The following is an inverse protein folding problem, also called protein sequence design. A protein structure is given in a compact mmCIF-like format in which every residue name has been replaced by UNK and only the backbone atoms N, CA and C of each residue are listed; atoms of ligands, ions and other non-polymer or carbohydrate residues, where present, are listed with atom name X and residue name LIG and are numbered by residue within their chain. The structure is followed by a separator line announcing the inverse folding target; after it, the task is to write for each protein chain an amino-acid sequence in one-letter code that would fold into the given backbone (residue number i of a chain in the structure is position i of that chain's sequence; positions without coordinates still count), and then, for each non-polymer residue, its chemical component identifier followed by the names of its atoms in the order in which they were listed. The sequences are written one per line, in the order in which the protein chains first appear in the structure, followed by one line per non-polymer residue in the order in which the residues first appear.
data_IF_122526041149
#
_entry.id   IF_122526041149
#
_cell.length_a   1.000
_cell.length_b   1.000
_cell.length_c   1.000
_cell.angle_alpha   90.00
_cell.angle_beta   90.00
_cell.angle_gamma   90.00
#
_symmetry.space_group_name_H-M   'P 1'
#
loop_
_entity.id
_entity.type
_entity.pdbx_description
1 polymer ?
#
# COMPACT_ATOMS: atom_id res chain seq x y z
N UNK A 1 21.73 41.98 31.47
CA UNK A 1 21.18 42.69 29.90
C UNK A 1 20.23 41.63 29.21
N UNK A 2 19.12 42.50 29.06
CA UNK A 2 17.73 42.21 28.91
C UNK A 2 17.61 41.84 26.97
N UNK A 3 17.38 40.71 27.03
CA UNK A 3 17.28 40.23 25.66
C UNK A 3 15.55 39.74 25.49
N UNK A 4 15.25 41.26 24.87
CA UNK A 4 14.20 41.14 24.10
C UNK A 4 13.19 40.30 24.01
N UNK A 5 11.98 40.33 24.77
CA UNK A 5 10.79 40.07 24.32
C UNK A 5 10.42 40.79 22.93
N UNK A 6 10.19 39.62 22.24
CA UNK A 6 9.66 39.79 20.71
C UNK A 6 7.93 39.79 21.24
N UNK A 7 7.08 40.61 21.04
CA UNK A 7 5.48 40.94 21.46
C UNK A 7 4.65 39.91 20.97
N UNK A 8 4.96 38.95 21.58
CA UNK A 8 4.02 37.72 20.85
C UNK A 8 2.53 38.14 20.90
N UNK A 9 1.88 38.35 19.81
CA UNK A 9 0.52 38.56 19.56
C UNK A 9 0.02 37.19 20.61
N UNK A 10 -1.28 37.92 21.13
CA UNK A 10 -2.35 36.72 21.99
C UNK A 10 -2.66 35.87 20.92
N UNK A 11 -2.75 34.72 20.80
CA UNK A 11 -3.23 33.92 20.28
C UNK A 11 -3.93 32.81 21.16
N UNK A 12 -5.18 32.36 20.17
CA UNK A 12 -5.50 30.98 20.50
C UNK A 12 -4.72 29.58 20.30
N UNK A 13 -4.91 28.75 21.53
CA UNK A 13 -4.70 27.62 21.59
C UNK A 13 -5.26 26.54 21.91
N UNK A 14 -5.54 25.75 21.47
CA UNK A 14 -6.50 24.50 21.28
C UNK A 14 -5.60 23.47 21.57
N UNK A 15 -7.04 22.81 22.53
CA UNK A 15 -6.59 21.21 23.03
C UNK A 15 -6.93 20.09 22.45
N UNK A 16 -6.53 19.24 22.70
CA UNK A 16 -7.03 17.37 21.24
C UNK A 16 -8.47 17.50 22.00
N UNK A 17 -8.69 17.73 23.20
CA UNK A 17 -10.36 17.74 23.72
C UNK A 17 -11.20 19.34 23.13
N UNK A 18 -10.28 19.92 22.57
CA UNK A 18 -11.48 20.73 22.20
C UNK A 18 -11.77 22.08 22.78
N UNK A 19 -11.03 22.26 23.85
CA UNK A 19 -11.26 23.76 24.60
C UNK A 19 -9.63 24.34 24.24
N UNK A 20 -10.39 25.74 24.14
CA UNK A 20 -9.67 26.63 24.02
C UNK A 20 -9.24 27.84 24.45
N UNK A 21 -8.04 28.09 24.89
CA UNK A 21 -7.10 28.92 25.94
C UNK A 21 -6.62 30.02 25.22
N UNK A 22 -6.73 31.82 25.33
CA UNK A 22 -6.32 32.36 24.85
C UNK A 22 -4.28 33.02 25.76
N UNK A 23 -3.80 33.08 24.89
CA UNK A 23 -1.70 33.30 26.06
C UNK A 23 -1.52 33.73 24.79
N UNK A 24 0.14 34.25 25.46
CA UNK A 24 0.93 34.55 24.76
C UNK A 24 2.25 33.62 24.54
N UNK A 25 2.92 33.28 23.71
CA UNK A 25 3.61 32.19 24.19
C UNK A 25 5.47 32.40 24.38
N UNK A 26 5.77 32.14 25.22
CA UNK A 26 6.80 32.52 26.05
C UNK A 26 8.01 31.65 25.61
N UNK A 27 8.25 30.51 25.54
CA UNK A 27 9.11 29.58 25.32
C UNK A 27 7.97 27.92 24.94
N UNK A 28 8.89 26.89 24.55
CA UNK A 28 9.26 25.32 24.60
C UNK A 28 10.09 25.37 25.66
N UNK A 29 9.55 24.40 26.79
CA UNK A 29 9.99 23.86 28.32
C UNK A 29 10.03 22.53 28.05
N UNK A 30 11.40 21.83 27.47
CA UNK A 30 11.05 20.10 27.28
C UNK A 30 10.20 19.78 26.57
N UNK A 31 8.53 19.25 27.07
CA UNK A 31 7.73 18.29 26.48
C UNK A 31 6.52 19.16 26.65
N UNK A 32 6.75 20.54 27.39
CA UNK A 32 5.61 21.87 27.58
C UNK A 32 6.24 22.90 26.50
N UNK A 33 4.68 23.36 26.33
CA UNK A 33 4.69 25.12 25.91
C UNK A 33 4.14 25.55 27.27
N UNK A 34 5.05 26.95 27.30
CA UNK A 34 5.09 28.09 28.76
C UNK A 34 4.30 28.72 27.39
N UNK A 35 2.80 29.52 27.87
CA UNK A 35 2.02 30.35 27.52
C UNK A 35 1.64 31.31 28.74
N UNK A 36 1.90 32.60 28.69
CA UNK A 36 1.57 33.62 29.37
C UNK A 36 0.10 34.11 29.11
N UNK A 37 -0.64 34.28 30.05
CA UNK A 37 -2.18 34.02 29.72
C UNK A 37 -2.28 35.65 30.10
N UNK A 38 -3.47 36.16 29.73
CA UNK A 38 -4.19 37.67 29.63
C UNK A 38 -3.88 38.32 31.21
N UNK A 39 -4.22 37.42 32.29
CA UNK A 39 -4.36 37.64 33.48
C UNK A 39 -2.24 37.71 34.17
N UNK A 40 -1.54 37.32 33.27
CA UNK A 40 -0.31 37.59 33.70
C UNK A 40 0.44 36.47 33.98
N UNK A 41 0.00 35.40 34.18
CA UNK A 41 0.29 34.23 34.79
C UNK A 41 1.22 32.92 33.66
N UNK A 42 1.78 32.41 34.07
CA UNK A 42 2.50 31.32 33.07
C UNK A 42 1.83 30.20 33.10
N UNK A 43 1.91 29.46 32.08
CA UNK A 43 1.19 27.88 32.22
C UNK A 43 1.61 27.00 31.65
N UNK A 44 2.39 26.36 31.87
CA UNK A 44 2.70 25.04 31.32
C UNK A 44 1.99 24.02 30.70
N UNK A 45 1.75 23.72 29.22
CA UNK A 45 0.90 23.43 28.80
C UNK A 45 1.53 21.98 27.98
N UNK A 46 1.34 20.53 28.39
CA UNK A 46 2.03 19.66 27.57
C UNK A 46 2.04 19.63 26.20
N UNK A 47 2.76 19.78 25.21
CA UNK A 47 2.39 19.95 24.11
C UNK A 47 1.73 18.65 23.22
N UNK A 48 1.80 17.12 23.76
CA UNK A 48 0.78 15.91 23.87
C UNK A 48 0.00 16.43 23.81
N UNK A 49 -0.40 17.22 24.96
CA UNK A 49 -2.56 17.58 24.60
C UNK A 49 -2.92 19.11 23.98
N UNK A 50 -2.09 19.64 23.63
CA UNK A 50 -2.30 20.46 22.25
C UNK A 50 -3.22 19.93 21.03
N UNK A 51 -3.98 20.34 20.43
CA UNK A 51 -4.20 20.48 18.81
C UNK A 51 -2.92 20.76 18.28
N UNK A 52 -3.18 20.01 17.10
CA UNK A 52 -2.21 19.67 16.26
C UNK A 52 -1.75 21.42 15.46
N UNK A 53 -2.58 21.90 14.95
CA UNK A 53 -2.54 23.98 15.24
C UNK A 53 -1.71 24.33 16.17
N UNK A 54 -2.17 23.71 17.52
CA UNK A 54 -1.51 24.84 18.54
C UNK A 54 -0.02 24.43 18.65
N UNK A 55 -0.24 22.75 18.47
CA UNK A 55 1.54 22.40 18.53
C UNK A 55 2.11 22.95 17.82
N UNK A 56 2.22 22.77 16.34
CA UNK A 56 2.57 23.61 15.41
C UNK A 56 3.25 25.06 15.67
N UNK A 57 1.82 25.80 16.20
CA UNK A 57 2.35 27.33 16.34
C UNK A 57 3.58 27.23 17.57
N UNK A 58 3.17 26.43 18.54
CA UNK A 58 4.45 26.15 19.14
C UNK A 58 6.06 26.31 18.69
N UNK A 59 5.78 25.09 17.93
CA UNK A 59 7.19 25.07 17.08
C UNK A 59 7.68 26.21 16.11
N UNK A 60 6.80 26.93 15.83
CA UNK A 60 7.00 27.76 14.50
C UNK A 60 7.84 29.07 15.35
N UNK A 61 6.71 29.31 16.23
CA UNK A 61 7.22 30.60 17.61
C UNK A 61 8.72 30.48 18.21
N UNK A 62 8.75 28.95 18.35
CA UNK A 62 10.31 28.51 18.89
C UNK A 62 11.57 28.62 18.28
N UNK A 63 11.44 28.14 16.73
CA UNK A 63 12.73 27.87 15.87
C UNK A 63 12.05 28.31 14.35
N UNK A 64 11.78 29.70 14.31
CA UNK A 64 11.11 30.50 13.03
C UNK A 64 11.77 30.20 11.77
N UNK A 65 13.44 29.82 11.77
CA UNK A 65 14.32 29.95 10.85
C UNK A 65 14.38 27.86 10.55
N UNK A 66 13.89 27.10 11.35
CA UNK A 66 13.45 26.06 10.41
C UNK A 66 12.58 25.97 9.55
N UNK A 67 11.08 26.91 9.57
CA UNK A 67 10.43 26.57 8.77
C UNK A 67 10.68 27.62 7.44
N UNK A 68 11.71 28.35 7.44
CA UNK A 68 11.94 29.04 5.85
C UNK A 68 12.94 28.64 5.01
N UNK A 69 13.32 27.18 5.17
CA UNK A 69 14.14 27.27 3.49
C UNK A 69 13.63 26.30 2.91
N UNK A 70 13.93 26.94 1.36
CA UNK A 70 13.82 25.97 0.13
C UNK A 70 14.36 24.59 0.07
N UNK A 71 14.05 22.82 0.07
CA UNK A 71 14.61 22.15 -0.02
C UNK A 71 15.72 22.24 -1.13
N UNK A 72 16.60 22.11 -1.08
CA UNK A 72 17.85 21.39 -0.95
C UNK A 72 17.44 19.86 -2.09
N UNK A 73 17.76 19.67 -3.47
CA UNK A 73 17.71 18.23 -3.60
C UNK A 73 18.17 17.63 -2.91
N UNK A 74 17.30 16.31 -2.60
CA UNK A 74 17.92 15.27 -2.18
C UNK A 74 18.77 14.58 -3.78
N UNK A 75 19.67 14.27 -3.23
CA UNK A 75 20.55 12.86 -4.43
C UNK A 75 19.81 12.07 -5.25
N UNK A 76 19.63 12.31 -6.31
CA UNK A 76 19.86 11.10 -7.39
C UNK A 76 19.40 9.75 -6.84
N UNK A 77 18.32 9.21 -7.48
CA UNK A 77 18.04 7.97 -7.89
C UNK A 77 18.46 6.65 -7.01
N UNK A 78 17.86 6.47 -5.91
CA UNK A 78 17.80 5.40 -5.05
C UNK A 78 17.88 3.90 -6.02
N UNK A 79 18.95 3.58 -6.57
CA UNK A 79 19.55 2.41 -7.48
C UNK A 79 19.38 1.24 -7.02
N UNK A 80 19.33 1.47 -5.12
CA UNK A 80 19.72 0.35 -4.48
C UNK A 80 17.75 0.22 -4.88
N UNK A 81 16.76 -0.02 -5.09
CA UNK A 81 15.67 -0.40 -5.70
C UNK A 81 15.21 -1.11 -6.87
N UNK A 82 16.56 -1.59 -7.74
CA UNK A 82 16.68 -1.46 -9.33
C UNK A 82 16.15 -2.48 -9.60
N UNK A 83 15.31 -3.97 -8.86
CA UNK A 83 14.61 -5.15 -9.25
C UNK A 83 14.24 -6.14 -8.05
N UNK A 84 13.35 -6.02 -8.31
CA UNK A 84 12.53 -6.55 -7.08
C UNK A 84 12.38 -8.12 -7.47
N UNK A 85 12.30 -7.87 -9.03
CA UNK A 85 12.52 -9.71 -9.69
C UNK A 85 13.26 -9.85 -10.27
N UNK A 86 14.36 -11.24 -10.51
CA UNK A 86 14.80 -11.20 -11.40
C UNK A 86 14.44 -11.77 -13.00
N UNK A 87 13.21 -11.69 -13.04
CA UNK A 87 12.62 -12.60 -14.18
C UNK A 87 11.91 -11.59 -15.27
N UNK A 88 12.26 -11.63 -16.55
CA UNK A 88 11.70 -10.88 -17.42
C UNK A 88 10.24 -10.83 -17.91
N UNK A 89 9.24 -9.95 -18.25
CA UNK A 89 8.36 -10.35 -19.00
C UNK A 89 7.86 -11.33 -19.96
N UNK A 90 8.79 -11.55 -20.36
CA UNK A 90 8.74 -13.09 -21.48
C UNK A 90 9.03 -13.88 -20.94
N UNK A 91 10.29 -14.32 -19.94
CA UNK A 91 10.13 -15.53 -18.80
C UNK A 91 9.29 -15.89 -18.30
N UNK A 92 7.94 -15.11 -17.57
CA UNK A 92 6.78 -14.52 -17.34
C UNK A 92 6.13 -15.20 -17.72
N UNK A 93 5.94 -15.34 -18.97
CA UNK A 93 4.81 -15.20 -19.75
C UNK A 93 4.67 -16.92 -20.27
N UNK A 94 6.07 -17.21 -19.97
CA UNK A 94 6.43 -19.07 -20.81
C UNK A 94 6.04 -19.84 -19.36
N UNK A 95 5.25 -20.49 -19.89
CA UNK A 95 4.97 -21.53 -19.06
C UNK A 95 6.19 -22.83 -18.45
N UNK A 96 6.92 -22.51 -17.19
CA UNK A 96 8.21 -23.38 -17.11
C UNK A 96 7.75 -24.48 -16.46
N UNK A 97 6.14 -25.36 -16.82
CA UNK A 97 6.51 -26.35 -15.57
C UNK A 97 6.68 -27.87 -17.02
N UNK A 98 6.65 -28.67 -16.65
CA UNK A 98 7.11 -29.66 -18.08
C UNK A 98 5.88 -30.05 -18.36
N UNK A 99 5.54 -31.42 -19.09
CA UNK A 99 4.51 -31.66 -19.81
C UNK A 99 4.02 -32.55 -19.22
N UNK A 100 4.99 -33.34 -18.00
CA UNK A 100 4.00 -34.47 -16.97
C UNK A 100 4.78 -34.32 -15.57
N UNK A 101 4.79 -33.28 -14.84
CA UNK A 101 5.64 -33.21 -13.65
C UNK A 101 5.03 -33.98 -12.50
N UNK A 102 5.87 -34.83 -11.59
CA UNK A 102 5.97 -35.09 -10.40
C UNK A 102 5.30 -33.70 -9.68
N UNK A 103 4.57 -34.04 -8.39
CA UNK A 103 4.16 -33.39 -7.20
C UNK A 103 5.92 -32.18 -6.70
N UNK A 104 6.75 -33.24 -6.83
CA UNK A 104 8.17 -32.43 -6.05
C UNK A 104 8.53 -31.87 -7.37
N UNK A 105 8.74 -32.03 -8.78
CA UNK A 105 9.54 -31.04 -9.52
C UNK A 105 8.17 -29.89 -9.89
N UNK A 106 6.63 -29.76 -9.95
CA UNK A 106 6.22 -28.71 -9.73
C UNK A 106 6.54 -27.92 -8.85
N UNK A 107 6.73 -28.32 -7.32
CA UNK A 107 6.65 -27.15 -6.55
C UNK A 107 7.92 -26.75 -6.33
N UNK A 108 9.23 -27.63 -6.39
CA UNK A 108 10.55 -26.76 -6.86
C UNK A 108 10.36 -25.92 -8.08
N UNK A 109 9.70 -26.25 -9.43
CA UNK A 109 9.78 -25.06 -9.98
C UNK A 109 8.93 -23.75 -9.63
N UNK A 110 7.65 -24.09 -8.64
CA UNK A 110 7.11 -23.05 -8.60
C UNK A 110 7.77 -21.95 -7.30
N UNK A 111 8.13 -22.90 -6.12
CA UNK A 111 8.73 -21.87 -5.25
C UNK A 111 9.99 -21.46 -5.62
N UNK A 112 11.12 -21.92 -6.70
CA UNK A 112 12.31 -21.39 -7.21
C UNK A 112 11.63 -19.83 -7.88
N UNK A 113 10.35 -20.11 -8.42
CA UNK A 113 10.14 -18.90 -9.36
C UNK A 113 9.25 -17.84 -8.45
N UNK A 114 9.02 -18.15 -7.61
CA UNK A 114 8.66 -17.22 -5.95
C UNK A 114 9.87 -16.51 -5.28
N UNK A 115 10.77 -17.31 -5.38
CA UNK A 115 12.30 -16.74 -4.30
C UNK A 115 13.07 -16.18 -5.54
N UNK A 116 12.67 -15.87 -6.77
CA UNK A 116 13.10 -15.38 -7.93
C UNK A 116 12.09 -14.00 -8.55
N UNK A 117 11.11 -13.58 -7.53
CA UNK A 117 10.22 -12.38 -7.74
C UNK A 117 9.34 -12.30 -8.95
N UNK A 118 8.85 -13.84 -8.92
CA UNK A 118 8.14 -14.54 -10.12
C UNK A 118 6.62 -14.86 -9.27
N UNK A 119 5.93 -13.82 -8.78
CA UNK A 119 4.77 -14.75 -8.20
C UNK A 119 3.44 -14.67 -9.53
N UNK A 120 4.34 -14.59 -10.69
CA UNK A 120 2.92 -15.03 -11.51
C UNK A 120 3.00 -16.28 -12.21
N UNK A 121 3.84 -17.20 -11.43
CA UNK A 121 3.99 -18.37 -11.45
C UNK A 121 2.84 -19.32 -11.18
N UNK A 122 1.76 -18.66 -10.16
CA UNK A 122 0.74 -18.92 -10.28
C UNK A 122 -0.73 -18.82 -11.04
N UNK A 123 -0.09 -17.85 -11.96
CA UNK A 123 -1.61 -18.09 -13.24
C UNK A 123 -0.85 -19.44 -13.86
N UNK A 124 -0.04 -20.23 -14.34
CA UNK A 124 0.65 -20.80 -14.60
C UNK A 124 0.17 -22.53 -14.37
N UNK A 125 -0.57 -22.34 -12.34
CA UNK A 125 -0.08 -23.61 -11.44
C UNK A 125 -2.21 -23.54 -11.88
N UNK A 126 -3.04 -22.58 -12.48
CA UNK A 126 -4.31 -22.35 -12.61
C UNK A 126 -4.68 -23.38 -13.68
N UNK A 127 -5.81 -24.25 -13.65
CA UNK A 127 -6.61 -24.45 -14.81
C UNK A 127 -6.80 -23.54 -16.00
N UNK A 128 -7.05 -23.66 -17.56
CA UNK A 128 -7.38 -22.54 -18.65
C UNK A 128 -8.26 -22.08 -18.30
N UNK A 129 -9.93 -22.95 -18.16
CA UNK A 129 -10.90 -22.09 -18.19
C UNK A 129 -10.97 -21.10 -17.17
N UNK A 130 -10.07 -21.24 -15.82
CA UNK A 130 -10.23 -20.24 -14.62
C UNK A 130 -9.44 -19.60 -15.20
N UNK A 131 -8.08 -19.51 -15.90
CA UNK A 131 -7.57 -17.98 -16.42
C UNK A 131 -8.25 -17.35 -17.43
N UNK A 132 -8.78 -17.72 -18.21
CA UNK A 132 -9.54 -17.57 -18.94
C UNK A 132 -10.98 -16.37 -18.41
N UNK A 133 -11.66 -16.82 -17.39
CA UNK A 133 -11.98 -16.34 -16.20
C UNK A 133 -11.67 -15.17 -15.82
N UNK A 134 -10.59 -15.09 -14.92
CA UNK A 134 -9.90 -14.13 -14.40
C UNK A 134 -9.52 -13.07 -15.75
N UNK A 135 -9.03 -13.34 -16.78
CA UNK A 135 -9.00 -12.52 -17.93
C UNK A 135 -10.03 -11.46 -18.40
N UNK A 136 -11.09 -12.23 -18.30
CA UNK A 136 -12.16 -11.53 -18.95
C UNK A 136 -12.77 -10.47 -17.99
N UNK A 137 -12.89 -11.23 -16.50
CA UNK A 137 -13.35 -10.54 -14.94
C UNK A 137 -12.39 -9.26 -15.40
N UNK A 138 -10.79 -9.58 -15.34
CA UNK A 138 -9.65 -8.25 -15.15
C UNK A 138 -10.51 -7.20 -16.20
N UNK A 139 -10.73 -7.51 -17.34
CA UNK A 139 -10.94 -7.18 -18.76
C UNK A 139 -12.58 -6.26 -18.79
N UNK A 140 -13.56 -6.59 -18.13
CA UNK A 140 -14.32 -6.26 -17.47
C UNK A 140 -14.81 -4.94 -16.45
N UNK A 141 -13.70 -5.37 -15.79
CA UNK A 141 -13.31 -4.50 -14.44
C UNK A 141 -12.34 -2.91 -15.17
N UNK A 142 -11.69 -3.29 -15.84
CA UNK A 142 -10.79 -2.02 -16.32
C UNK A 142 -11.43 -1.68 -17.24
N UNK A 143 -12.85 -2.00 -18.49
CA UNK A 143 -13.53 -1.60 -19.30
C UNK A 143 -14.77 -0.70 -17.99
N UNK A 144 -15.23 -1.07 -17.19
CA UNK A 144 -16.21 -0.46 -15.76
C UNK A 144 -15.53 1.03 -15.55
N UNK A 145 -14.19 1.11 -15.10
CA UNK A 145 -13.35 1.91 -15.25
C UNK A 145 -13.36 2.83 -16.36
N UNK A 146 -13.29 2.49 -17.35
CA UNK A 146 -12.87 3.53 -18.68
C UNK A 146 -11.47 4.33 -18.44
N UNK A 147 -11.78 4.98 -20.01
CA UNK A 147 -10.43 5.80 -20.54
C UNK A 147 -9.90 6.78 -18.54
N UNK A 148 -10.94 7.75 -18.26
CA UNK A 148 -10.70 8.62 -17.61
C UNK A 148 -10.69 7.91 -15.81
N UNK A 149 -11.27 6.76 -15.45
CA UNK A 149 -10.95 5.92 -14.03
C UNK A 149 -9.28 5.52 -14.38
N UNK A 150 -9.05 4.80 -15.49
CA UNK A 150 -7.86 4.37 -15.72
C UNK A 150 -6.56 5.64 -15.39
N UNK A 151 -6.94 6.78 -16.12
CA UNK A 151 -6.27 7.62 -16.25
C UNK A 151 -5.93 8.60 -14.52
N UNK A 152 -6.97 8.57 -13.93
CA UNK A 152 -7.25 9.03 -12.41
C UNK A 152 -6.65 8.29 -11.61
N UNK A 153 -6.87 6.58 -11.65
CA UNK A 153 -5.78 5.77 -10.86
C UNK A 153 -4.53 5.95 -10.95
N UNK A 154 -3.67 5.87 -11.95
CA UNK A 154 -2.74 6.63 -12.69
C UNK A 154 -1.77 7.69 -12.04
N UNK A 155 -2.29 8.73 -12.08
CA UNK A 155 -1.98 9.94 -11.96
C UNK A 155 -2.09 9.70 -9.97
N UNK A 156 -3.45 9.64 -9.57
CA UNK A 156 -3.08 8.87 -7.83
C UNK A 156 -1.90 8.54 -7.40
N UNK A 157 -1.58 7.28 -7.93
CA UNK A 157 -0.32 6.38 -7.84
C UNK A 157 0.61 6.96 -8.22
N UNK A 158 1.36 7.98 -9.73
CA UNK A 158 2.11 9.16 -9.26
C UNK A 158 2.36 9.97 -8.48
N UNK A 159 1.25 10.43 -8.28
CA UNK A 159 1.41 11.19 -7.03
C UNK A 159 2.31 11.14 -6.09
N UNK A 160 1.26 9.73 -5.81
CA UNK A 160 1.93 8.86 -4.14
C UNK A 160 3.23 8.43 -4.45
N UNK A 161 3.48 8.13 -5.98
CA UNK A 161 5.35 7.97 -5.89
C UNK A 161 5.90 9.20 -5.47
N UNK A 162 5.83 10.16 -6.32
CA UNK A 162 6.72 11.80 -6.20
C UNK A 162 6.14 12.09 -4.39
N UNK A 163 5.52 11.82 -3.62
CA UNK A 163 5.45 11.99 -2.87
C UNK A 163 5.88 11.31 -1.92
N UNK A 164 6.08 9.65 -2.14
CA UNK A 164 6.93 9.08 -1.44
C UNK A 164 8.84 9.13 -1.92
N UNK A 165 9.19 9.74 -2.82
CA UNK A 165 10.01 10.02 -3.25
C UNK A 165 10.84 11.03 -2.95
N UNK A 166 10.18 12.44 -2.91
CA UNK A 166 10.62 13.81 -2.64
C UNK A 166 10.51 14.31 -1.15
N UNK A 167 9.23 13.55 -0.58
CA UNK A 167 8.78 14.32 0.80
C UNK A 167 9.52 13.41 1.78
N UNK A 168 10.25 12.17 1.74
CA UNK A 168 10.63 11.23 2.58
C UNK A 168 10.78 12.06 4.11
N UNK A 169 11.56 12.58 4.28
CA UNK A 169 12.07 13.40 5.04
C UNK A 169 10.95 13.97 5.98
N UNK A 170 10.18 14.66 5.18
CA UNK A 170 8.73 14.96 5.39
C UNK A 170 8.00 13.85 6.72
N UNK A 171 7.93 12.50 5.99
CA UNK A 171 6.53 12.02 5.83
C UNK A 171 7.50 11.15 7.41
N UNK A 172 8.63 10.98 7.25
CA UNK A 172 9.92 9.84 8.29
C UNK A 172 10.24 10.41 9.64
N UNK A 173 10.62 11.68 9.06
CA UNK A 173 11.17 12.71 9.81
C UNK A 173 10.79 12.95 11.07
N UNK A 174 11.56 13.19 12.42
CA UNK A 174 11.56 13.44 14.06
C UNK A 174 10.65 14.25 14.32
N UNK A 175 10.50 15.32 13.31
CA UNK A 175 9.25 16.39 13.20
C UNK A 175 7.46 15.72 13.35
N UNK A 176 7.13 14.93 12.94
CA UNK A 176 6.13 14.49 12.89
C UNK A 176 4.88 14.62 11.44
N UNK A 177 5.07 14.54 10.16
CA UNK A 177 3.85 14.02 9.79
C UNK A 177 3.84 12.78 9.39
N UNK A 178 2.77 12.14 10.60
CA UNK A 178 2.72 10.74 9.80
C UNK A 178 1.82 11.06 9.04
N UNK A 179 2.04 11.07 7.78
CA UNK A 179 1.07 10.56 6.51
C UNK A 179 1.18 8.90 6.15
N UNK A 180 -0.29 9.07 7.75
CA UNK A 180 -0.46 7.47 8.13
C UNK A 180 -0.84 6.25 6.86
N UNK A 181 -0.61 6.84 5.95
CA UNK A 181 -1.14 6.18 4.49
C UNK A 181 0.04 5.61 4.36
N UNK A 182 1.50 6.32 4.34
CA UNK A 182 2.53 5.88 3.58
C UNK A 182 3.42 5.12 4.71
N UNK A 183 3.54 6.16 5.73
CA UNK A 183 4.06 5.86 7.26
C UNK A 183 3.09 3.93 7.56
N UNK A 184 2.05 4.10 7.59
CA UNK A 184 1.49 2.74 8.24
C UNK A 184 1.72 1.66 7.03
N UNK A 185 2.32 1.84 6.22
CA UNK A 185 1.93 0.89 4.94
C UNK A 185 3.62 0.12 5.23
N UNK A 186 4.31 0.42 6.03
CA UNK A 186 5.87 -0.03 6.30
C UNK A 186 6.07 -0.62 7.65
N UNK A 187 5.98 -1.57 8.28
CA UNK A 187 6.41 -1.68 9.46
C UNK A 187 8.13 -1.28 9.85
N UNK A 188 8.99 -1.45 9.03
CA UNK A 188 10.26 -0.71 9.76
C UNK A 188 10.45 0.71 8.29
N UNK A 189 9.91 1.59 8.55
CA UNK A 189 9.67 2.74 7.53
C UNK A 189 12.10 2.73 7.37
N UNK A 190 13.00 3.03 7.86
CA UNK A 190 14.17 2.47 7.21
C UNK A 190 14.70 2.07 6.17
N UNK A 191 14.16 0.47 6.62
CA UNK A 191 14.49 -0.51 5.54
C UNK A 191 13.46 -0.50 4.35
N UNK A 192 12.06 -0.82 4.94
CA UNK A 192 11.04 -0.97 3.65
C UNK A 192 10.88 0.16 2.67
N UNK A 193 11.14 1.73 3.31
CA UNK A 193 10.54 2.61 2.26
C UNK A 193 10.78 2.52 0.92
N UNK A 194 12.36 1.89 0.56
CA UNK A 194 13.34 1.92 -0.98
C UNK A 194 12.65 1.25 -1.61
N UNK A 195 11.64 -0.36 -1.40
CA UNK A 195 10.68 -1.13 -1.81
C UNK A 195 9.34 -0.58 -1.84
N UNK A 196 8.46 0.36 -0.94
CA UNK A 196 7.72 1.37 -1.24
C UNK A 196 7.26 2.07 -2.85
N UNK A 197 8.80 2.60 -2.80
CA UNK A 197 9.10 3.58 -3.46
C UNK A 197 9.46 2.91 -4.65
N UNK A 198 10.16 1.86 -5.19
CA UNK A 198 10.31 1.33 -6.04
C UNK A 198 8.99 0.73 -6.87
N UNK A 199 8.38 0.10 -5.75
CA UNK A 199 6.73 -0.30 -6.09
C UNK A 199 6.26 0.50 -6.85
N UNK A 200 5.71 1.89 -6.16
CA UNK A 200 4.92 3.21 -6.38
C UNK A 200 5.48 3.30 -7.97
N UNK A 201 6.42 3.65 -7.88
CA UNK A 201 7.36 4.02 -9.41
C UNK A 201 7.39 3.37 -10.22
N UNK A 202 7.25 1.27 -10.40
CA UNK A 202 7.17 0.89 -10.92
C UNK A 202 5.51 0.59 -11.65
N UNK A 203 4.79 0.66 -10.44
CA UNK A 203 3.34 0.91 -10.75
C UNK A 203 2.63 2.19 -11.73
N UNK A 204 3.22 3.20 -11.34
CA UNK A 204 2.77 4.51 -11.95
C UNK A 204 3.77 4.52 -13.25
N UNK A 205 4.59 3.33 -13.71
CA UNK A 205 4.75 4.03 -15.22
C UNK A 205 3.73 3.76 -16.24
N UNK A 206 3.56 4.88 -16.66
CA UNK A 206 2.60 4.82 -17.81
C UNK A 206 2.42 4.27 -19.26
N UNK A 207 3.22 3.12 -18.98
CA UNK A 207 3.37 2.00 -20.12
C UNK A 207 2.42 0.38 -19.68
N UNK A 208 1.93 0.61 -18.02
CA UNK A 208 0.97 0.06 -17.48
C UNK A 208 -0.50 -0.09 -17.72
N UNK A 209 -0.81 1.26 -17.82
CA UNK A 209 -1.92 2.14 -17.67
C UNK A 209 -2.83 2.74 -19.47
N UNK A 210 -2.00 2.03 -20.51
CA UNK A 210 -2.41 2.58 -21.95
C UNK A 210 -3.81 1.74 -22.21
N UNK A 211 -4.59 2.45 -23.05
CA UNK A 211 -5.51 1.51 -23.46
C UNK A 211 -5.48 0.08 -24.29
N UNK A 212 -4.35 0.22 -24.90
CA UNK A 212 -4.01 -1.03 -25.15
C UNK A 212 -3.60 -2.40 -25.02
N UNK A 213 -3.60 -2.07 -23.54
CA UNK A 213 -3.30 -3.01 -22.67
C UNK A 213 -4.60 -3.68 -21.76
N UNK A 214 -5.78 -3.24 -22.45
CA UNK A 214 -6.79 -3.38 -21.87
C UNK A 214 -7.82 -4.13 -22.92
N UNK A 215 -7.40 -5.11 -23.61
CA UNK A 215 -8.16 -6.19 -24.40
C UNK A 215 -7.73 -7.37 -24.53
N UNK A 216 -8.57 -8.40 -25.18
CA UNK A 216 -8.56 -9.88 -25.17
C UNK A 216 -7.03 -10.16 -25.60
N UNK A 217 -6.38 -9.34 -26.37
CA UNK A 217 -5.02 -10.39 -26.62
C UNK A 217 -3.88 -9.71 -25.42
N UNK A 218 -3.82 -8.78 -24.82
CA UNK A 218 -3.11 -8.39 -24.32
C UNK A 218 -3.13 -8.10 -22.44
N UNK A 219 -4.61 -8.28 -22.08
CA UNK A 219 -5.09 -8.44 -21.44
C UNK A 219 -3.95 -9.58 -20.00
N UNK A 220 -3.32 -10.18 -20.58
CA UNK A 220 -2.31 -11.60 -19.58
C UNK A 220 -1.35 -11.17 -19.89
N UNK A 221 -0.53 -10.12 -20.61
CA UNK A 221 0.61 -9.71 -20.70
C UNK A 221 0.74 -8.78 -19.96
N UNK A 222 -0.61 -8.09 -19.63
CA UNK A 222 -1.09 -6.79 -18.71
C UNK A 222 -1.05 -7.37 -17.08
N UNK A 223 -1.40 -8.42 -17.14
CA UNK A 223 -1.56 -9.35 -15.13
C UNK A 223 -0.48 -9.64 -15.12
N UNK A 224 0.53 -10.11 -15.86
CA UNK A 224 2.20 -10.53 -15.40
C UNK A 224 2.49 -9.27 -15.71
N UNK A 225 2.75 -8.41 -16.64
CA UNK A 225 3.51 -6.96 -16.04
C UNK A 225 2.73 -6.62 -14.37
N UNK A 226 1.77 -6.46 -14.05
CA UNK A 226 1.44 -6.17 -12.67
C UNK A 226 1.63 -6.95 -11.55
N UNK A 227 1.44 -8.34 -11.90
CA UNK A 227 2.26 -9.59 -11.32
C UNK A 227 3.77 -9.42 -10.70
N UNK A 228 4.42 -8.87 -11.91
CA UNK A 228 6.14 -8.87 -11.46
C UNK A 228 6.07 -7.57 -10.29
N UNK A 229 5.54 -6.28 -11.17
CA UNK A 229 5.17 -4.87 -10.63
C UNK A 229 5.20 -5.47 -8.22
N UNK A 230 4.09 -6.34 -8.53
CA UNK A 230 3.81 -7.07 -7.52
C UNK A 230 5.29 -7.91 -6.82
N UNK A 231 5.64 -8.29 -6.98
CA UNK A 231 7.45 -8.59 -6.55
C UNK A 231 7.89 -8.16 -5.82
N UNK A 232 7.72 -6.82 -5.73
CA UNK A 232 8.42 -5.89 -4.73
C UNK A 232 7.92 -5.97 -3.32
N UNK A 233 6.84 -6.70 -3.15
CA UNK A 233 5.85 -6.43 -2.04
C UNK A 233 6.22 -7.79 -1.57
N UNK A 234 6.85 -9.22 -2.04
CA UNK A 234 7.86 -10.46 -1.72
C UNK A 234 8.84 -9.56 -1.23
N UNK A 235 9.82 -9.00 -1.41
CA UNK A 235 11.24 -8.12 -0.93
C UNK A 235 10.94 -7.30 -0.10
N UNK A 236 9.89 -7.07 0.24
CA UNK A 236 10.00 -6.05 1.45
C UNK A 236 9.08 -6.78 2.53
N UNK A 237 8.46 -8.18 2.24
CA UNK A 237 8.32 -8.97 3.41
C UNK A 237 8.92 -10.50 3.29
N UNK A 238 9.91 -10.44 2.81
CA UNK A 238 10.46 -11.86 2.87
C UNK A 238 10.28 -12.94 3.88
N UNK A 239 10.08 -12.22 5.04
CA UNK A 239 9.70 -13.53 6.47
C UNK A 239 8.07 -13.71 5.97
N UNK A 240 7.49 -13.37 5.40
CA UNK A 240 5.87 -13.51 5.27
C UNK A 240 6.02 -14.49 4.18
N UNK A 241 6.92 -14.60 3.12
CA UNK A 241 6.91 -15.25 1.83
C UNK A 241 7.66 -16.60 1.37
N UNK A 242 7.82 -16.60 2.55
CA UNK A 242 8.89 -18.14 2.54
C UNK A 242 7.88 -19.05 2.18
N UNK A 243 8.33 -19.70 1.29
CA UNK A 243 7.54 -21.27 0.98
C UNK A 243 8.45 -22.23 1.23
N UNK A 244 8.40 -23.07 2.17
CA UNK A 244 8.72 -24.98 2.21
C UNK A 244 7.67 -25.54 2.14
N UNK A 245 8.48 -26.52 1.83
CA UNK A 245 7.37 -28.22 1.62
C UNK A 245 7.63 -29.74 1.49
N UNK A 246 6.70 -30.44 2.02
CA UNK A 246 7.36 -31.75 2.10
C UNK A 246 6.15 -32.58 1.79
N UNK A 247 7.09 -33.51 1.06
CA UNK A 247 5.96 -34.20 -0.12
C UNK A 247 5.85 -35.69 1.21
N UNK A 248 4.20 -35.77 1.29
CA UNK A 248 3.94 -37.02 2.62
C UNK A 248 3.50 -38.08 1.88
N UNK A 249 2.63 -38.04 0.55
CA UNK A 249 2.84 -39.34 -0.10
C UNK A 249 3.19 -38.75 -1.62
N UNK A 250 3.46 -40.30 -2.38
CA UNK A 250 4.18 -39.88 -4.39
C UNK A 250 3.35 -41.05 -4.31
N UNK A 251 1.70 -40.65 -4.82
CA UNK A 251 1.25 -41.63 -5.88
C UNK A 251 0.77 -40.76 -7.52
N UNK A 252 0.26 -41.35 -8.51
CA UNK A 252 0.44 -40.80 -9.86
C UNK A 252 -0.55 -39.95 -10.06
N UNK A 253 -1.61 -39.92 -9.01
CA UNK A 253 -2.86 -38.57 -9.14
C UNK A 253 -3.30 -37.50 -7.85
N UNK A 254 -2.65 -38.37 -6.94
CA UNK A 254 -2.99 -37.29 -5.79
C UNK A 254 -1.76 -37.19 -4.44
N UNK A 255 -1.49 -35.86 -3.86
CA UNK A 255 -0.14 -36.19 -2.81
C UNK A 255 -0.75 -34.86 -1.89
N UNK A 256 -0.69 -35.59 -0.78
CA UNK A 256 -0.27 -35.05 0.21
C UNK A 256 1.26 -34.22 0.65
N UNK A 257 1.30 -33.17 0.63
CA UNK A 257 2.19 -32.33 0.87
C UNK A 257 1.92 -31.53 2.17
N UNK A 258 2.87 -31.54 3.41
CA UNK A 258 2.84 -30.26 4.66
C UNK A 258 3.53 -29.58 3.49
N UNK A 259 3.12 -28.07 3.75
CA UNK A 259 3.47 -26.98 3.33
C UNK A 259 3.36 -25.93 4.31
N UNK A 260 4.41 -24.91 4.50
CA UNK A 260 4.90 -24.24 5.41
C UNK A 260 5.18 -23.07 4.55
N UNK A 261 4.62 -21.64 5.34
CA UNK A 261 5.00 -20.72 4.85
C UNK A 261 4.73 -19.54 6.00
N UNK A 262 5.96 -18.92 6.17
CA UNK A 262 6.90 -18.16 7.02
C UNK A 262 7.37 -18.89 7.46
N UNK A 263 6.78 -18.43 8.93
CA UNK A 263 7.43 -19.28 10.69
C UNK A 263 6.07 -20.03 11.01
N UNK A 264 5.11 -20.37 10.14
CA UNK A 264 3.85 -20.83 10.44
C UNK A 264 3.91 -22.35 10.90
N UNK A 265 3.06 -22.99 11.60
CA UNK A 265 3.41 -24.48 11.50
C UNK A 265 3.19 -25.10 9.62
N UNK A 266 3.43 -26.43 9.65
CA UNK A 266 3.21 -27.09 8.48
C UNK A 266 1.60 -27.34 8.04
N UNK A 267 1.11 -27.13 7.22
CA UNK A 267 -0.27 -27.29 6.76
C UNK A 267 -0.73 -28.62 5.55
N UNK A 268 -0.94 -29.14 5.86
CA UNK A 268 -1.37 -30.57 5.00
C UNK A 268 -2.33 -30.08 4.05
N UNK A 269 -1.74 -30.27 2.60
CA UNK A 269 -2.40 -30.03 1.47
C UNK A 269 -2.72 -30.92 0.47
N UNK A 270 -3.86 -31.23 0.02
CA UNK A 270 -3.57 -32.45 -0.78
C UNK A 270 -3.67 -31.88 -2.17
N UNK A 271 -2.69 -32.27 -3.29
CA UNK A 271 -2.36 -31.95 -4.39
C UNK A 271 -3.03 -33.30 -5.44
N UNK A 272 -4.31 -32.57 -6.50
CA UNK A 272 -4.65 -33.79 -7.27
C UNK A 272 -3.88 -33.25 -8.66
N UNK A 273 -3.95 -34.57 -9.46
CA UNK A 273 -3.10 -33.72 -10.52
C UNK A 273 -4.54 -34.17 -11.68
N UNK A 274 -3.87 -32.86 -12.82
CA UNK A 274 -5.08 -32.65 -13.89
C UNK A 274 -4.32 -32.51 -15.53
N UNK A 275 -4.15 -33.26 -15.89
CA UNK A 275 -3.39 -33.13 -17.27
C UNK A 275 -1.54 -33.06 -16.91
N UNK A 276 -1.32 -32.05 -16.85
CA UNK A 276 0.10 -31.14 -16.61
C UNK A 276 0.11 -30.56 -15.37
N UNK A 277 -1.04 -30.21 -14.46
CA UNK A 277 -1.21 -29.34 -13.57
C UNK A 277 -1.53 -30.19 -12.17
N UNK A 278 -1.26 -29.85 -11.13
CA UNK A 278 -1.13 -30.22 -9.99
C UNK A 278 -1.73 -29.09 -8.78
N UNK A 279 -3.40 -29.39 -8.90
CA UNK A 279 -4.20 -28.46 -8.52
C UNK A 279 -4.51 -28.56 -6.99
N UNK A 280 -4.84 -27.31 -5.90
CA UNK A 280 -5.85 -27.53 -5.23
C UNK A 280 -7.01 -27.36 -5.34
N UNK A 281 -8.04 -28.80 -5.12
CA UNK A 281 -9.14 -28.69 -4.95
C UNK A 281 -10.30 -27.62 -4.40
N UNK A 282 -9.66 -27.62 -3.19
CA UNK A 282 -10.35 -26.82 -2.29
C UNK A 282 -10.22 -24.85 -3.13
N UNK A 283 -8.90 -24.87 -3.27
CA UNK A 283 -8.65 -23.87 -3.63
C UNK A 283 -9.05 -23.10 -5.33
N UNK A 284 -9.34 -24.25 -5.89
CA UNK A 284 -9.77 -23.72 -7.48
C UNK A 284 -11.46 -23.57 -7.04
N UNK A 285 -12.32 -24.54 -6.36
CA UNK A 285 -13.27 -24.52 -5.70
C UNK A 285 -13.37 -22.84 -5.24
N UNK A 286 -12.94 -21.83 -4.19
CA UNK A 286 -12.99 -21.27 -3.37
C UNK A 286 -13.06 -20.25 -4.89
N UNK A 287 -11.70 -20.44 -5.57
CA UNK A 287 -11.40 -19.50 -6.70
C UNK A 287 -12.90 -19.25 -7.98
N UNK A 288 -13.53 -20.36 -8.06
CA UNK A 288 -14.54 -20.50 -9.23
C UNK A 288 -16.27 -19.60 -7.92
N UNK A 289 -15.84 -20.18 -6.75
CA UNK A 289 -16.92 -19.63 -6.04
C UNK A 289 -17.26 -18.01 -6.06
N UNK A 290 -16.18 -17.24 -5.85
CA UNK A 290 -15.48 -16.07 -5.79
C UNK A 290 -15.86 -15.36 -7.63
N UNK A 291 -15.35 -15.98 -8.46
CA UNK A 291 -15.47 -15.32 -9.65
C UNK A 291 -17.19 -15.45 -10.23
N UNK A 292 -17.99 -16.42 -9.77
CA UNK A 292 -19.38 -16.55 -9.64
C UNK A 292 -20.11 -15.37 -8.66
N UNK A 293 -19.53 -15.17 -7.68
CA UNK A 293 -19.97 -13.88 -7.00
C UNK A 293 -20.42 -12.81 -7.49
N UNK A 294 -19.19 -12.68 -7.85
CA UNK A 294 -18.81 -11.01 -8.96
C UNK A 294 -19.56 -11.13 -9.67
N UNK A 295 -20.08 -12.72 -11.12
CA UNK A 295 -21.08 -12.31 -12.03
C UNK A 295 -22.12 -12.04 -12.00
N UNK A 296 -22.88 -13.07 -10.64
CA UNK A 296 -24.10 -12.73 -10.30
C UNK A 296 -24.14 -11.74 -9.72
N UNK A 297 -23.93 -10.38 -9.38
CA UNK A 297 -23.73 -9.07 -8.48
C UNK A 297 -24.13 -8.28 -10.20
N UNK A 298 -23.36 -8.47 -10.96
CA UNK A 298 -23.86 -8.14 -12.41
C UNK A 298 -23.73 -6.23 -11.88
N UNK A 299 -23.09 -5.86 -10.98
CA UNK A 299 -23.11 -4.82 -10.96
C UNK A 299 -21.68 -4.17 -11.00
N UNK A 300 -21.09 -3.12 -11.45
CA UNK A 300 -19.92 -2.33 -11.65
C UNK A 300 -19.81 -2.51 -10.32
N UNK A 301 -18.48 -3.89 -9.88
CA UNK A 301 -18.38 -4.26 -8.44
C UNK A 301 -18.47 -3.19 -7.28
N UNK A 302 -18.68 -3.17 -6.89
CA UNK A 302 -19.26 -2.24 -5.50
C UNK A 302 -18.30 -1.37 -5.07
N UNK A 303 -16.78 -1.75 -4.64
CA UNK A 303 -15.84 -1.62 -5.09
C UNK A 303 -15.45 -1.17 -5.47
N UNK A 304 -15.14 -1.46 -6.53
CA UNK A 304 -14.75 -0.52 -8.16
C UNK A 304 -15.32 1.09 -7.81
N UNK A 305 -17.12 0.93 -7.41
CA UNK A 305 -17.31 2.31 -7.76
C UNK A 305 -17.42 3.31 -6.12
N UNK A 306 -17.08 2.43 -5.41
CA UNK A 306 -16.70 3.19 -4.20
C UNK A 306 -15.67 3.88 -3.82
N UNK A 307 -14.37 3.10 -4.85
CA UNK A 307 -12.94 2.92 -5.05
C UNK A 307 -13.12 4.70 -6.27
N UNK A 308 -14.20 4.76 -7.11
CA UNK A 308 -13.86 5.48 -7.75
C UNK A 308 -14.20 7.17 -7.24
N UNK A 309 -15.29 6.62 -6.68
CA UNK A 309 -15.65 8.13 -5.37
C UNK A 309 -14.70 8.18 -4.77
N UNK A 310 -13.92 7.55 -4.01
CA UNK A 310 -12.94 7.68 -2.70
C UNK A 310 -11.65 8.54 -3.51
N UNK A 311 -11.18 7.77 -5.20
CA UNK A 311 -10.16 8.27 -5.37
C UNK A 311 -10.60 10.04 -5.92
N UNK A 312 -11.98 10.23 -6.74
CA UNK A 312 -11.99 11.82 -6.84
C UNK A 312 -12.47 12.58 -5.51
N UNK A 313 -12.33 12.07 -4.51
CA UNK A 313 -12.11 12.77 -2.94
C UNK A 313 -10.41 12.87 -2.99
N UNK A 314 -9.80 12.12 -3.23
CA UNK A 314 -8.56 11.96 -2.40
C UNK A 314 -7.15 12.38 -3.49
N UNK A 315 -7.71 12.27 -4.75
CA UNK A 315 -6.68 12.79 -5.64
C UNK A 315 -6.30 14.25 -5.70
N UNK A 316 -7.27 15.45 -5.70
CA UNK A 316 -6.71 16.55 -5.35
C UNK A 316 -5.98 16.77 -4.10
N UNK A 317 -6.12 16.19 -2.92
CA UNK A 317 -5.00 16.62 -1.98
C UNK A 317 -3.87 15.68 -2.40
N UNK A 318 -3.88 14.46 -3.08
CA UNK A 318 -2.83 14.24 -3.14
C UNK A 318 -1.73 14.70 -4.22
N UNK A 319 -2.68 15.32 -5.05
CA UNK A 319 -2.02 16.63 -6.03
C UNK A 319 -1.27 17.76 -5.48
N UNK A 320 -1.73 18.15 -4.34
CA UNK A 320 -1.57 19.40 -3.63
C UNK A 320 -0.34 19.05 -2.62
N UNK A 321 -0.13 17.94 -2.24
CA UNK A 321 0.80 16.90 -1.41
C UNK A 321 2.34 16.91 -2.00
N UNK A 322 1.97 16.52 -3.41
CA UNK A 322 2.68 16.22 -4.23
C UNK A 322 3.64 17.52 -4.92
N UNK A 323 2.78 18.82 -5.10
CA UNK A 323 3.39 19.76 -5.20
C UNK A 323 3.65 20.97 -4.43
N UNK A 324 3.30 20.67 -3.16
CA UNK A 324 3.86 21.57 -1.81
C UNK A 324 5.41 21.06 -1.97
N UNK A 325 5.98 22.60 -1.52
CA UNK A 325 7.38 23.49 -2.03
C UNK A 325 7.83 23.05 -0.45
N UNK A 326 6.83 23.68 0.18
CA UNK A 326 7.47 23.85 1.83
C UNK A 326 6.84 22.67 2.79
N UNK A 327 7.62 22.70 3.66
CA UNK A 327 6.95 21.81 4.76
C UNK A 327 5.18 22.35 5.20
N UNK A 328 5.38 23.68 5.22
CA UNK A 328 3.77 24.25 5.84
C UNK A 328 2.78 23.99 4.53
N UNK A 329 3.12 24.03 3.56
CA UNK A 329 2.05 24.24 2.30
C UNK A 329 1.98 22.52 2.42
N UNK A 330 2.33 21.67 2.88
CA UNK A 330 2.21 20.08 2.46
C UNK A 330 1.22 19.66 3.95
N UNK A 331 1.70 19.88 4.92
CA UNK A 331 0.91 20.06 6.82
C UNK A 331 -0.26 20.94 5.77
N UNK A 332 -0.78 21.70 5.59
CA UNK A 332 -1.52 22.67 5.08
C UNK A 332 -2.84 21.74 4.70
N UNK A 333 -2.09 21.11 3.56
CA UNK A 333 -2.54 20.29 2.26
C UNK A 333 -3.44 19.13 2.95
N UNK A 334 -2.78 18.29 4.16
CA UNK A 334 -3.12 17.30 4.71
C UNK A 334 -4.14 17.92 5.87
N UNK A 335 -3.83 19.04 6.52
CA UNK A 335 -4.98 19.40 7.64
C UNK A 335 -6.20 19.52 6.67
N UNK A 336 -5.88 20.06 5.47
CA UNK A 336 -7.61 20.52 4.65
C UNK A 336 -8.11 19.41 4.04
N UNK A 337 -7.54 18.52 3.93
CA UNK A 337 -8.15 17.11 3.22
C UNK A 337 -8.98 16.62 4.43
N UNK A 338 -9.57 16.55 5.16
CA UNK A 338 -10.56 16.25 6.00
C UNK A 338 -10.04 14.60 6.45
N UNK A 339 -8.91 13.79 5.47
CA UNK A 339 -8.39 12.62 5.86
C UNK A 339 -8.50 11.99 7.60
N UNK A 340 -7.92 13.21 8.40
CA UNK A 340 -7.96 12.66 9.92
C UNK A 340 -9.37 12.58 10.68
N UNK A 341 -10.39 13.42 9.79
CA UNK A 341 -11.78 13.08 10.34
C UNK A 341 -12.09 11.96 9.92
N UNK A 342 -11.59 11.73 8.63
CA UNK A 342 -12.04 10.05 8.09
C UNK A 342 -11.62 8.84 8.39
N UNK A 343 -10.48 9.19 9.56
CA UNK A 343 -9.82 7.95 10.21
C UNK A 343 -10.32 7.96 11.93
N UNK A 344 -10.97 8.96 12.27
CA UNK A 344 -11.36 9.07 13.79
C UNK A 344 -13.27 8.45 13.49
N UNK A 345 -13.65 8.60 12.44
CA UNK A 345 -14.98 7.90 12.07
C UNK A 345 -14.89 6.26 11.78
N UNK A 346 -13.59 5.88 10.89
CA UNK A 346 -13.21 4.43 10.60
C UNK A 346 -12.58 3.64 12.18
N UNK A 347 -12.00 4.50 12.49
CA UNK A 347 -12.01 3.73 14.51
C UNK A 347 -12.92 4.28 14.97
N UNK A 348 -14.09 4.40 14.98
CA UNK A 348 -14.77 4.00 15.95
C UNK A 348 -16.18 2.97 15.22
N UNK A 349 -15.98 2.82 13.97
CA UNK A 349 -17.08 1.49 13.54
C UNK A 349 -17.12 0.34 13.77
N UNK A 350 -15.50 -0.21 14.20
CA UNK A 350 -15.00 -1.74 14.22
C UNK A 350 -14.97 -2.74 13.35
N UNK A 351 -15.73 -1.81 12.15
CA UNK A 351 -15.92 -2.65 11.17
C UNK A 351 -14.38 -2.26 9.93
N UNK A 352 -14.08 -3.04 9.49
CA UNK A 352 -12.98 -2.69 8.68
C UNK A 352 -13.23 -2.42 7.27
N UNK A 353 -14.49 -1.34 6.82
CA UNK A 353 -14.99 -1.16 6.13
C UNK A 353 -13.65 -0.18 4.81
N UNK A 354 -14.33 -0.33 3.96
CA UNK A 354 -13.38 0.17 2.58
C UNK A 354 -13.03 1.69 2.92
N UNK A 355 -13.22 2.45 3.66
CA UNK A 355 -12.30 3.89 4.47
C UNK A 355 -11.07 3.24 5.05
N UNK A 356 -10.60 2.14 5.60
CA UNK A 356 -8.94 1.92 5.89
C UNK A 356 -8.33 1.96 5.31
N UNK A 357 -7.65 3.16 5.01
CA UNK A 357 -6.89 3.27 3.93
C UNK A 357 -5.32 2.92 4.52
N UNK A 358 -5.23 2.15 5.84
CA UNK A 358 -3.91 1.62 5.96
C UNK A 358 -3.47 0.47 5.53
N UNK A 359 -4.71 -0.41 5.16
CA UNK A 359 -4.86 -1.60 4.71
C UNK A 359 -4.42 -1.33 2.74
N UNK A 360 -3.39 -0.35 2.47
CA UNK A 360 -3.66 0.29 0.80
C UNK A 360 -2.67 -1.08 0.09
N UNK A 361 -1.65 -1.54 1.33
CA UNK A 361 -1.36 -3.17 0.09
C UNK A 361 -2.25 -3.71 0.17
N UNK A 362 -3.21 -4.68 1.05
CA UNK A 362 -4.36 -5.66 1.24
C UNK A 362 -5.21 -4.65 0.02
N UNK A 363 -5.87 -3.46 -0.23
CA UNK A 363 -6.68 -3.14 -1.09
C UNK A 363 -5.75 -3.43 -2.76
N UNK A 364 -4.44 -2.48 -2.95
CA UNK A 364 -3.81 -3.19 -3.70
C UNK A 364 -3.83 -4.65 -4.31
N UNK A 365 -4.11 -5.62 -3.48
CA UNK A 365 -3.91 -6.67 -3.41
C UNK A 365 -5.34 -7.21 -3.54
N UNK A 366 -5.84 -6.88 -3.44
CA UNK A 366 -7.33 -6.85 -3.15
C UNK A 366 -8.07 -6.62 -4.42
N UNK A 367 -7.28 -6.09 -5.57
CA UNK A 367 -7.96 -5.33 -6.76
C UNK A 367 -7.85 -6.58 -7.43
N UNK A 368 -9.03 -6.41 -8.66
CA UNK A 368 -9.51 -7.77 -9.86
C UNK A 368 -7.82 -8.37 -10.22
N UNK A 369 -6.67 -8.17 -10.10
CA UNK A 369 -5.38 -8.52 -10.73
C UNK A 369 -4.58 -9.11 -9.72
N UNK A 370 -4.85 -9.39 -8.56
CA UNK A 370 -4.18 -9.29 -7.43
C UNK A 370 -4.42 -11.45 -8.21
N UNK A 371 -3.61 -11.33 -8.46
CA UNK A 371 -3.41 -12.51 -8.60
C UNK A 371 -3.89 -14.00 -7.45
N UNK A 372 -4.49 -15.01 -7.27
CA UNK A 372 -5.03 -15.82 -6.25
C UNK A 372 -3.57 -16.47 -5.82
N UNK A 373 -2.94 -16.02 -4.91
CA UNK A 373 -1.90 -16.73 -3.86
C UNK A 373 -2.66 -17.56 -3.62
N UNK A 374 -1.59 -18.73 -2.94
CA UNK A 374 -2.01 -19.99 -2.61
C UNK A 374 -3.09 -19.49 -1.50
N UNK A 375 -4.13 -20.76 -1.13
CA UNK A 375 -5.21 -20.36 -0.37
C UNK A 375 -5.14 -20.24 0.59
N UNK A 376 -5.99 -19.15 1.26
CA UNK A 376 -5.60 -18.75 2.69
C UNK A 376 -5.38 -19.91 3.69
N UNK A 377 -4.58 -19.94 4.19
CA UNK A 377 -3.69 -21.22 4.94
C UNK A 377 -4.50 -20.48 6.58
N UNK A 378 -5.58 -21.00 6.72
CA UNK A 378 -6.70 -20.80 7.46
C UNK A 378 -6.55 -19.78 8.31
N UNK A 379 -7.23 -19.18 8.82
CA UNK A 379 -7.28 -18.04 9.54
C UNK A 379 -8.63 -19.19 10.43
N UNK A 380 -8.24 -20.42 11.27
CA UNK A 380 -8.49 -20.93 12.17
C UNK A 380 -7.71 -21.30 13.08
N UNK A 381 -8.20 -20.74 13.86
CA UNK A 381 -8.70 -20.27 15.44
C UNK A 381 -7.06 -19.57 16.07
#
# INVERSE_FOLDING_TARGET
MNLLAQDSATQEWTSFDGKSLKGQFVRIDGKSVVLKLPTGKEVNVKLSSLSFESHLQALKLSKPEAFGKDLLKVPEKTEAAQSATSVTLEAALANPFGENPTIDSFLQVATSQWKRGNPFISWHMLPTNIREEIAQQSLRNMEALGTPGRSQLSQLISSLSKIATEKREWILGAQGSHFPFLAGAVSDPQKQWPYLVGFLQKLSEAKLWQDDNFNQANIEKWLASMSLVMGYLNVMHPEKSNIAYEVVSQSADSDDVDVTVADQKPVKVTFQKQGKLWIVPEAIQEIESQLQEEKQTNAKPQGLTMMSAGMSFVAPVMKKLAEARTRQEFDQALASSGIQQMMGAGARSGAGGAGDMTQLPAMLTGLPWGLPGFPKVGSGN
#
